data_IF_507189207423
#
_entry.id   IF_507189207423
#
_cell.length_a   1.000
_cell.length_b   1.000
_cell.length_c   1.000
_cell.angle_alpha   90.00
_cell.angle_beta   90.00
_cell.angle_gamma   90.00
#
_symmetry.space_group_name_H-M   'P 1'
#
loop_
_entity.id
_entity.type
_entity.pdbx_description
1 polymer ?
#
# COMPACT_ATOMS: atom_id res chain seq x y z
N UNK A 1 -7.10 -23.24 6.10
CA UNK A 1 -6.48 -22.98 4.57
C UNK A 1 -5.13 -22.72 5.19
N UNK A 2 -4.01 -23.12 4.44
CA UNK A 2 -2.76 -21.95 4.75
C UNK A 2 -2.78 -21.06 3.78
N UNK A 3 -1.77 -19.68 4.43
CA UNK A 3 -1.44 -18.69 3.64
C UNK A 3 -1.93 -18.60 2.03
N UNK A 4 -0.75 -19.64 1.90
CA UNK A 4 -1.00 -19.90 0.37
C UNK A 4 -2.01 -20.25 -0.33
N UNK A 5 -2.67 -21.36 0.14
CA UNK A 5 -4.09 -22.04 -0.05
C UNK A 5 -4.78 -20.57 -0.61
N UNK A 6 -4.83 -19.80 0.84
CA UNK A 6 -5.77 -18.37 1.09
C UNK A 6 -4.98 -17.14 -0.31
N UNK A 7 -4.02 -17.36 -0.58
CA UNK A 7 -3.66 -16.11 -1.28
C UNK A 7 -4.58 -16.87 -2.83
N UNK A 8 -4.03 -18.05 -3.28
CA UNK A 8 -4.41 -18.89 -4.40
C UNK A 8 -5.89 -18.86 -4.78
N UNK A 9 -6.84 -18.99 -3.63
CA UNK A 9 -8.36 -18.67 -3.70
C UNK A 9 -8.41 -16.98 -3.43
N UNK A 10 -7.52 -16.25 -3.71
CA UNK A 10 -8.28 -14.92 -3.37
C UNK A 10 -8.56 -14.13 -1.91
N UNK A 11 -8.28 -15.05 -1.21
CA UNK A 11 -9.04 -14.73 0.47
C UNK A 11 -7.92 -13.34 1.06
N UNK A 12 -6.82 -13.95 0.60
CA UNK A 12 -5.35 -12.56 0.53
C UNK A 12 -5.51 -11.87 -0.64
N UNK A 13 -6.01 -10.50 -0.50
CA UNK A 13 -5.66 -9.61 -1.43
C UNK A 13 -4.65 -8.58 -1.15
N UNK A 14 -3.33 -8.71 -1.43
CA UNK A 14 -2.29 -7.74 -1.26
C UNK A 14 -2.61 -6.05 -0.85
N UNK A 15 -3.53 -6.31 -2.64
CA UNK A 15 -3.56 -4.79 -3.03
C UNK A 15 -4.98 -4.26 -2.52
N UNK A 16 -5.70 -5.10 -1.56
CA UNK A 16 -6.67 -4.22 -1.00
C UNK A 16 -6.22 -3.89 0.28
N UNK A 17 -6.95 -2.57 0.68
CA UNK A 17 -6.72 -2.14 2.12
C UNK A 17 -8.48 -1.75 2.85
N UNK A 18 -8.48 -3.09 3.74
CA UNK A 18 -9.35 -2.71 4.17
C UNK A 18 -9.23 -1.52 5.05
N UNK A 19 -10.05 -0.32 5.11
CA UNK A 19 -10.17 0.84 5.64
C UNK A 19 -11.02 0.70 6.82
N UNK A 20 -10.28 0.04 7.96
CA UNK A 20 -11.29 0.54 9.15
C UNK A 20 -12.06 1.56 9.47
N UNK A 21 -13.37 1.98 9.55
CA UNK A 21 -14.22 2.99 10.00
C UNK A 21 -13.51 3.66 11.26
N UNK A 22 -13.74 5.10 11.20
CA UNK A 22 -12.82 5.71 12.47
C UNK A 22 -11.59 5.24 13.08
N UNK A 23 -9.96 4.81 12.02
CA UNK A 23 -9.08 5.01 11.80
C UNK A 23 -8.38 5.72 11.32
N UNK A 24 -7.50 6.47 11.86
CA UNK A 24 -6.65 7.15 11.47
C UNK A 24 -6.55 7.35 9.92
N UNK A 25 -6.48 6.53 8.87
CA UNK A 25 -6.54 6.74 7.94
C UNK A 25 -7.72 6.81 7.31
N UNK A 26 -8.62 6.50 7.95
CA UNK A 26 -10.21 6.78 7.45
C UNK A 26 -10.49 8.82 7.39
N UNK A 27 -10.21 8.86 8.73
CA UNK A 27 -9.82 10.38 9.11
C UNK A 27 -9.31 11.32 8.40
N UNK A 28 -8.06 10.57 8.06
CA UNK A 28 -7.07 10.96 6.89
C UNK A 28 -7.78 11.22 5.56
N UNK A 29 -8.67 10.65 4.64
CA UNK A 29 -9.00 10.38 3.76
C UNK A 29 -10.91 11.53 4.16
N UNK A 30 -10.92 11.47 4.77
CA UNK A 30 -12.30 12.34 5.12
C UNK A 30 -11.91 13.70 4.84
N UNK A 31 -10.79 14.21 5.17
CA UNK A 31 -10.08 14.97 5.28
C UNK A 31 -9.45 15.65 4.00
N UNK A 32 -9.28 14.97 3.14
CA UNK A 32 -8.47 14.99 1.82
C UNK A 32 -10.08 15.30 1.24
N UNK A 33 -11.02 14.40 1.42
CA UNK A 33 -11.87 14.82 0.01
C UNK A 33 -12.97 16.47 0.33
N UNK A 34 -12.27 16.75 1.87
CA UNK A 34 -13.10 17.67 2.24
C UNK A 34 -12.22 18.71 1.85
N UNK A 35 -11.02 18.72 2.07
CA UNK A 35 -9.80 19.89 1.47
C UNK A 35 -10.08 19.87 -0.34
N UNK A 36 -10.34 18.62 -0.68
CA UNK A 36 -10.11 18.80 -2.31
C UNK A 36 -11.33 19.81 -2.78
N UNK A 37 -12.46 19.16 -2.15
CA UNK A 37 -14.04 19.61 -2.40
C UNK A 37 -13.67 21.26 -2.27
N UNK A 38 -13.52 21.75 -1.01
CA UNK A 38 -12.96 23.14 -0.90
C UNK A 38 -12.03 23.79 -1.99
N UNK A 39 -11.36 23.21 -2.48
CA UNK A 39 -10.05 23.96 -3.40
C UNK A 39 -10.75 23.39 -4.50
N UNK A 40 -10.99 22.71 -5.43
CA UNK A 40 -12.10 22.30 -6.02
C UNK A 40 -12.78 23.48 -6.57
N UNK A 41 -13.88 23.93 -5.43
CA UNK A 41 -14.84 25.18 -5.70
C UNK A 41 -14.13 26.43 -5.89
N UNK A 42 -12.63 26.86 -5.86
CA UNK A 42 -12.06 27.70 -6.14
C UNK A 42 -11.72 27.82 -7.24
N UNK A 43 -11.58 26.87 -8.00
CA UNK A 43 -10.41 26.59 -9.02
C UNK A 43 -11.44 27.39 -10.35
N UNK A 44 -10.47 27.65 -11.64
CA UNK A 44 -11.36 27.75 -12.76
C UNK A 44 -11.01 26.70 -13.64
N UNK A 45 -11.96 26.44 -14.53
CA UNK A 45 -12.04 25.07 -15.24
C UNK A 45 -10.71 24.49 -16.20
N UNK A 46 -10.00 25.46 -16.27
CA UNK A 46 -8.44 25.31 -17.07
C UNK A 46 -7.75 24.56 -15.52
N UNK A 47 -7.76 25.13 -14.87
CA UNK A 47 -7.46 24.62 -12.98
C UNK A 47 -7.74 23.71 -12.79
N UNK A 48 -8.82 23.14 -12.90
CA UNK A 48 -9.67 22.20 -12.62
C UNK A 48 -9.05 20.58 -13.85
N UNK A 49 -8.73 21.27 -15.12
CA UNK A 49 -8.40 19.87 -15.65
C UNK A 49 -6.90 19.85 -15.67
N UNK A 50 -5.85 21.37 -15.03
CA UNK A 50 -4.14 21.07 -15.00
C UNK A 50 -4.61 19.97 -13.50
N UNK A 51 -5.13 20.24 -12.13
CA UNK A 51 -5.24 19.29 -10.84
C UNK A 51 -5.92 18.13 -11.20
N UNK A 52 -7.13 17.60 -11.89
CA UNK A 52 -7.65 16.50 -12.61
C UNK A 52 -6.29 15.20 -12.77
N UNK A 53 -5.37 15.88 -13.87
CA UNK A 53 -4.50 15.49 -14.15
C UNK A 53 -3.11 14.86 -13.20
N UNK A 54 -2.90 15.85 -12.52
CA UNK A 54 -2.25 16.06 -11.01
C UNK A 54 -2.47 15.07 -10.45
N UNK A 55 -4.08 14.57 -10.19
CA UNK A 55 -4.60 13.34 -9.17
C UNK A 55 -4.29 12.28 -10.02
N UNK A 56 -4.41 12.50 -11.18
CA UNK A 56 -4.01 11.18 -11.72
C UNK A 56 -2.79 10.44 -12.12
N UNK A 57 -1.77 11.30 -11.99
CA UNK A 57 -0.35 11.29 -11.98
C UNK A 57 0.35 10.70 -10.37
N UNK A 58 -0.37 11.45 -9.64
CA UNK A 58 0.11 11.45 -8.13
C UNK A 58 -0.79 9.98 -7.77
N UNK A 59 -1.91 9.19 -8.32
CA UNK A 59 -2.44 8.00 -7.91
C UNK A 59 -1.41 6.94 -8.42
N UNK A 60 -0.99 7.00 -9.69
CA UNK A 60 -0.10 6.16 -10.35
C UNK A 60 1.25 6.04 -9.90
N UNK A 61 1.83 7.27 -9.46
CA UNK A 61 3.19 6.96 -8.44
C UNK A 61 2.63 6.15 -7.48
N UNK A 62 1.67 6.86 -6.92
CA UNK A 62 1.28 6.06 -5.16
C UNK A 62 1.05 4.26 -5.70
N UNK A 63 0.65 3.76 -6.76
CA UNK A 63 0.16 2.68 -6.84
C UNK A 63 1.74 1.92 -7.39
N UNK A 64 2.32 2.77 -8.40
CA UNK A 64 3.81 2.18 -8.26
C UNK A 64 4.81 1.79 -7.32
N UNK A 65 4.95 3.37 -5.98
CA UNK A 65 5.47 3.25 -5.22
C UNK A 65 5.04 2.00 -3.85
N UNK A 66 3.48 1.80 -4.04
CA UNK A 66 3.12 0.73 -3.15
C UNK A 66 3.08 -0.58 -3.24
N UNK A 67 3.41 -0.76 -4.57
CA UNK A 67 3.94 -2.34 -5.60
C UNK A 67 5.40 -2.83 -5.30
N UNK A 68 6.31 -1.32 -5.08
CA UNK A 68 7.39 -1.50 -5.21
C UNK A 68 7.99 -1.82 -3.89
N UNK A 69 7.12 -1.12 -2.96
CA UNK A 69 7.52 -1.32 -1.23
C UNK A 69 7.28 -2.48 -0.84
N UNK A 70 6.00 -2.93 -1.50
CA UNK A 70 5.58 -4.74 -0.89
C UNK A 70 6.55 -5.54 -1.84
N UNK A 71 6.65 -5.80 -3.00
CA UNK A 71 8.12 -6.23 -3.22
C UNK A 71 9.39 -6.17 -2.72
N UNK A 72 10.06 -5.28 -2.47
CA UNK A 72 11.39 -5.20 -1.95
C UNK A 72 11.04 -5.38 -0.15
N UNK A 73 10.00 -5.62 0.23
CA UNK A 73 9.18 -5.97 1.58
C UNK A 73 9.27 -7.53 1.45
N UNK A 74 8.92 -7.80 0.72
CA UNK A 74 9.24 -9.69 0.70
C UNK A 74 10.66 -10.14 0.36
N UNK A 75 11.31 -9.48 -0.29
CA UNK A 75 12.68 -9.65 -0.32
C UNK A 75 13.31 -9.49 0.52
N UNK A 76 12.81 -8.76 1.83
CA UNK A 76 13.64 -8.26 2.84
C UNK A 76 13.73 -9.89 3.65
N UNK A 77 12.09 -9.87 3.98
CA UNK A 77 11.50 -10.61 4.98
C UNK A 77 12.13 -12.14 4.38
N UNK A 78 12.49 -12.40 3.32
CA UNK A 78 12.88 -13.56 2.54
C UNK A 78 14.41 -13.82 2.91
N UNK A 79 15.22 -12.80 2.73
CA UNK A 79 16.42 -12.72 2.99
C UNK A 79 16.84 -12.77 4.83
N UNK A 80 15.75 -12.10 5.65
CA UNK A 80 16.11 -12.29 6.57
C UNK A 80 15.45 -14.33 6.88
N UNK A 81 14.63 -14.11 6.59
CA UNK A 81 14.35 -15.61 7.28
C UNK A 81 15.69 -17.18 6.69
N UNK A 82 16.16 -16.61 5.70
CA UNK A 82 16.82 -17.60 5.14
C UNK A 82 18.26 -17.17 6.39
N UNK A 83 18.57 -16.19 6.44
CA UNK A 83 19.91 -15.78 7.44
C UNK A 83 19.83 -16.81 8.53
N UNK A 84 18.27 -16.60 9.18
CA UNK A 84 17.73 -17.13 10.64
C UNK A 84 17.92 -18.40 10.28
N UNK A 85 17.44 -19.48 9.50
CA UNK A 85 17.56 -20.55 9.66
C UNK A 85 18.58 -21.20 9.10
N UNK A 86 19.87 -20.31 8.50
CA UNK A 86 20.92 -20.86 8.36
C UNK A 86 21.71 -20.59 9.66
N UNK A 87 21.74 -19.74 10.87
CA UNK A 87 21.88 -19.59 12.11
C UNK A 87 21.30 -20.57 12.82
N UNK A 88 20.07 -21.22 12.65
CA UNK A 88 19.75 -22.19 13.29
C UNK A 88 20.54 -24.04 13.46
N UNK A 89 20.95 -23.88 12.35
CA UNK A 89 21.53 -25.47 11.87
C UNK A 89 22.92 -25.42 12.37
N UNK A 90 23.23 -23.86 12.72
CA UNK A 90 24.65 -23.94 13.21
C UNK A 90 25.04 -24.26 14.96
N UNK A 91 23.43 -24.07 15.42
CA UNK A 91 23.02 -24.28 17.05
C UNK A 91 23.09 -25.81 17.03
N UNK A 92 22.54 -26.99 16.14
CA UNK A 92 22.22 -28.06 16.33
C UNK A 92 23.20 -28.95 16.52
N UNK A 93 24.83 -28.45 15.77
CA UNK A 93 25.97 -29.15 15.68
C UNK A 93 26.85 -29.00 16.80
N UNK A 94 25.92 -28.63 18.37
CA UNK A 94 26.87 -28.44 19.09
C UNK A 94 26.44 -29.07 20.23
#
# INVERSE_FOLDING_TARGET
MTTLEDLYYGNISPCERDMKRGSRMDKLVKLICKNEESLTSTLTEQQKETFERFKDCQSEICDLTARQAFTDGFILATRIMVEVMDGMETVEEI
#
